data_IF_652679016533
#
_entry.id   IF_652679016533
#
_cell.length_a   1.000
_cell.length_b   1.000
_cell.length_c   1.000
_cell.angle_alpha   90.00
_cell.angle_beta   90.00
_cell.angle_gamma   90.00
#
_symmetry.space_group_name_H-M   'P 1'
#
loop_
_entity.id
_entity.type
_entity.pdbx_description
1 polymer ?
#
# COMPACT_ATOMS: atom_id res chain seq x y z
N UNK A 1 25.37 -7.23 10.65
CA UNK A 1 24.80 -7.78 11.71
C UNK A 1 23.30 -7.77 11.33
N UNK A 2 22.05 -6.70 11.10
CA UNK A 2 21.02 -6.87 11.28
C UNK A 2 20.42 -8.10 9.96
N UNK A 3 21.55 -7.89 8.66
CA UNK A 3 20.75 -8.86 7.56
C UNK A 3 20.91 -10.48 7.69
N UNK A 4 22.37 -10.61 8.98
CA UNK A 4 22.33 -12.32 8.72
C UNK A 4 21.19 -12.60 10.00
N UNK A 5 20.74 -11.37 10.70
CA UNK A 5 19.87 -11.85 11.75
C UNK A 5 18.61 -12.49 10.97
N UNK A 6 18.51 -11.44 10.24
CA UNK A 6 17.00 -11.54 9.49
C UNK A 6 17.04 -12.76 8.60
N UNK A 7 18.12 -13.42 7.80
CA UNK A 7 18.21 -14.55 7.16
C UNK A 7 18.13 -15.47 8.10
N UNK A 8 18.56 -15.82 9.30
CA UNK A 8 18.95 -16.66 10.58
C UNK A 8 17.40 -16.76 10.79
N UNK A 9 16.81 -15.90 11.06
CA UNK A 9 14.99 -15.73 11.60
C UNK A 9 14.32 -16.21 10.30
N UNK A 10 14.35 -16.43 9.43
CA UNK A 10 14.20 -16.69 7.77
C UNK A 10 13.88 -18.12 7.77
N UNK A 11 15.36 -18.78 8.26
CA UNK A 11 16.11 -20.31 7.78
C UNK A 11 15.37 -20.62 9.46
N UNK A 12 15.10 -19.93 10.16
CA UNK A 12 14.29 -21.48 11.65
C UNK A 12 13.27 -21.10 11.44
N UNK A 13 12.38 -20.03 10.69
CA UNK A 13 11.00 -19.90 10.71
C UNK A 13 10.79 -21.01 9.78
N UNK A 14 10.97 -21.23 8.34
CA UNK A 14 11.32 -21.86 7.32
C UNK A 14 11.37 -23.68 7.84
N UNK A 15 12.47 -23.60 8.94
CA UNK A 15 12.51 -24.82 9.08
C UNK A 15 12.28 -25.44 10.65
N UNK A 16 11.27 -24.85 11.01
CA UNK A 16 10.20 -25.17 12.36
C UNK A 16 9.56 -26.32 12.09
N UNK A 17 10.06 -27.32 13.24
CA UNK A 17 9.17 -28.93 13.21
C UNK A 17 7.50 -28.75 12.57
N UNK A 18 6.61 -27.55 13.69
CA UNK A 18 5.04 -27.15 13.58
C UNK A 18 4.81 -27.47 11.76
N UNK A 19 5.80 -27.11 10.98
CA UNK A 19 6.06 -26.97 9.30
C UNK A 19 5.51 -28.14 8.89
N UNK A 20 6.16 -29.18 9.44
CA UNK A 20 6.18 -30.41 8.40
C UNK A 20 5.26 -31.38 9.14
N UNK A 21 4.46 -32.02 8.34
CA UNK A 21 3.39 -33.49 8.80
C UNK A 21 3.86 -34.32 9.96
N UNK A 22 5.18 -34.96 9.88
CA UNK A 22 5.86 -35.70 10.94
C UNK A 22 6.23 -35.16 11.92
N UNK A 23 6.20 -34.06 11.72
CA UNK A 23 6.84 -33.50 13.37
C UNK A 23 5.66 -32.64 14.05
N UNK A 24 4.71 -32.20 13.14
CA UNK A 24 3.60 -31.09 14.44
C UNK A 24 2.38 -32.33 14.70
N UNK A 25 2.84 -32.24 15.92
CA UNK A 25 1.83 -33.25 16.85
C UNK A 25 0.24 -32.96 16.63
N UNK A 26 -0.06 -31.47 15.95
CA UNK A 26 -1.40 -31.22 16.20
C UNK A 26 -1.92 -31.86 14.39
N UNK A 27 -0.88 -31.73 13.76
CA UNK A 27 -1.35 -32.85 12.31
C UNK A 27 -1.87 -34.50 12.65
N UNK A 28 -1.25 -34.83 13.87
CA UNK A 28 -1.05 -36.28 13.72
C UNK A 28 -2.35 -36.31 14.78
N UNK A 29 -2.70 -35.86 15.34
CA UNK A 29 -3.83 -35.40 16.63
C UNK A 29 -5.32 -35.26 15.64
N UNK A 30 -5.48 -34.42 14.60
CA UNK A 30 -6.24 -34.43 13.76
C UNK A 30 -6.80 -35.12 13.13
N UNK A 31 -5.52 -35.51 11.94
CA UNK A 31 -5.68 -36.85 11.32
C UNK A 31 -6.10 -38.36 12.02
N UNK A 32 -6.05 -38.32 13.18
CA UNK A 32 -6.91 -39.31 13.71
C UNK A 32 -7.89 -39.15 14.51
N UNK A 33 -8.44 -37.99 14.57
CA UNK A 33 -9.53 -37.72 15.13
C UNK A 33 -10.49 -37.54 13.60
N UNK A 34 -9.99 -36.75 13.07
CA UNK A 34 -11.23 -37.07 11.50
C UNK A 34 -11.20 -38.15 10.93
N UNK A 35 -10.60 -39.23 11.22
CA UNK A 35 -10.11 -40.40 10.43
C UNK A 35 -10.00 -40.44 8.68
N UNK A 36 -8.48 -39.27 8.79
CA UNK A 36 -7.79 -38.56 7.31
C UNK A 36 -8.66 -37.71 6.90
N UNK A 37 -9.83 -36.93 7.15
CA UNK A 37 -10.91 -35.60 6.43
C UNK A 37 -9.71 -34.72 6.34
N UNK A 38 -9.37 -34.27 7.33
CA UNK A 38 -8.19 -32.92 7.56
C UNK A 38 -7.27 -32.94 6.71
N UNK A 39 -6.43 -34.30 6.24
CA UNK A 39 -5.50 -34.49 5.51
C UNK A 39 -6.06 -34.45 3.86
N UNK A 40 -6.89 -34.94 3.51
CA UNK A 40 -7.94 -34.44 2.26
C UNK A 40 -8.01 -33.18 2.04
N UNK A 41 -8.80 -32.27 3.44
CA UNK A 41 -8.58 -31.05 2.92
C UNK A 41 -7.96 -30.10 2.80
N UNK A 42 -6.74 -30.41 3.51
CA UNK A 42 -5.37 -29.94 3.40
C UNK A 42 -4.86 -29.57 2.10
N UNK A 43 -4.67 -31.10 1.35
CA UNK A 43 -4.35 -31.34 0.38
C UNK A 43 -5.08 -30.48 -1.00
N UNK A 44 -6.78 -30.69 -0.82
CA UNK A 44 -7.46 -29.64 -1.85
C UNK A 44 -7.19 -28.17 -1.33
N UNK A 45 -6.71 -27.46 -0.25
CA UNK A 45 -6.46 -26.07 -0.01
C UNK A 45 -4.94 -25.98 -0.84
N UNK A 46 -4.24 -27.00 -0.37
CA UNK A 46 -2.99 -26.94 -1.28
C UNK A 46 -2.93 -27.09 -2.48
N UNK A 47 -4.19 -27.41 -3.51
CA UNK A 47 -3.90 -27.68 -4.74
C UNK A 47 -4.82 -26.05 -4.98
N UNK A 48 -5.92 -25.46 -4.79
CA UNK A 48 -6.23 -24.42 -5.04
C UNK A 48 -4.85 -23.07 -4.80
N UNK A 49 -4.68 -23.45 -3.92
CA UNK A 49 -3.70 -22.04 -3.61
C UNK A 49 -2.53 -22.50 -4.43
N UNK A 50 -2.18 -23.70 -5.21
CA UNK A 50 -1.06 -23.89 -6.58
C UNK A 50 -1.84 -23.45 -7.84
N UNK A 51 -2.98 -23.35 -7.67
CA UNK A 51 -3.41 -23.09 -8.83
C UNK A 51 -3.69 -21.40 -9.02
N UNK A 52 -4.14 -21.08 -8.27
CA UNK A 52 -3.89 -19.42 -7.62
C UNK A 52 -3.03 -18.59 -7.86
N UNK A 53 -1.56 -19.64 -7.63
CA UNK A 53 -0.54 -19.01 -7.40
C UNK A 53 -0.18 -18.50 -5.92
N UNK A 54 -1.22 -18.56 -5.05
CA UNK A 54 -0.76 -17.53 -3.81
C UNK A 54 -1.42 -18.41 -2.51
N UNK A 55 -0.95 -18.38 -1.32
CA UNK A 55 -1.67 -18.89 -0.35
C UNK A 55 -3.05 -18.11 0.20
N UNK A 56 -4.14 -18.31 0.53
CA UNK A 56 -5.04 -18.43 1.02
C UNK A 56 -4.68 -17.72 2.47
N UNK A 57 -4.89 -16.54 2.45
CA UNK A 57 -5.01 -15.89 4.45
C UNK A 57 -6.22 -15.71 4.59
N UNK A 58 -7.32 -15.32 3.81
CA UNK A 58 -8.78 -15.08 3.93
C UNK A 58 -9.57 -15.56 3.50
N UNK A 59 -10.69 -15.58 3.81
CA UNK A 59 -12.03 -16.37 3.29
C UNK A 59 -12.33 -14.96 2.06
N UNK A 60 -11.69 -15.61 0.46
CA UNK A 60 -12.01 -14.36 -0.08
C UNK A 60 -13.52 -13.94 -0.28
N UNK A 61 -14.46 -15.53 -0.19
CA UNK A 61 -15.97 -15.23 -1.21
C UNK A 61 -16.35 -14.68 0.29
N UNK A 62 -15.80 -14.39 1.01
CA UNK A 62 -16.80 -13.14 2.11
C UNK A 62 -16.88 -11.85 1.84
N UNK A 63 -16.21 -11.46 0.79
CA UNK A 63 -15.68 -10.01 0.81
C UNK A 63 -16.11 -9.64 -0.89
N UNK A 64 -16.73 -9.03 -1.28
CA UNK A 64 -16.77 -7.80 -2.32
C UNK A 64 -17.07 -6.73 -2.06
N UNK A 65 -15.86 -6.23 -3.27
CA UNK A 65 -16.05 -4.06 -3.06
C UNK A 65 -17.38 -3.61 -3.77
N UNK A 66 -17.54 -2.94 -2.99
CA UNK A 66 -19.08 -2.27 -3.46
C UNK A 66 -20.32 -2.54 -3.06
N UNK A 67 -19.94 -3.66 -2.51
CA UNK A 67 -21.12 -4.84 -1.91
C UNK A 67 -20.72 -4.15 0.03
N UNK A 68 -19.89 -5.04 0.53
CA UNK A 68 -19.43 -4.76 2.28
C UNK A 68 -18.12 -4.85 1.86
N UNK A 69 -17.39 -4.15 1.29
CA UNK A 69 -15.60 -3.53 1.18
C UNK A 69 -16.48 -2.32 0.01
N UNK A 70 -15.74 -0.91 0.93
CA UNK A 70 -15.74 0.49 -0.16
C UNK A 70 -17.42 0.89 -0.46
N UNK A 71 -17.78 0.54 0.42
CA UNK A 71 -19.21 0.88 0.62
C UNK A 71 -20.00 2.49 1.01
N UNK A 72 -18.96 2.85 1.07
CA UNK A 72 -19.62 4.65 1.33
C UNK A 72 -20.12 5.26 0.22
N UNK A 73 -20.86 5.93 0.16
CA UNK A 73 -20.94 6.28 -1.16
C UNK A 73 -20.54 7.25 -1.89
N UNK A 74 -20.36 7.42 -3.27
CA UNK A 74 -19.47 8.22 -3.63
C UNK A 74 -19.32 8.44 -5.48
N UNK A 75 -18.85 8.81 -6.03
CA UNK A 75 -18.68 8.73 -7.66
C UNK A 75 -17.60 8.86 -8.19
N UNK A 76 -16.82 8.42 -9.65
CA UNK A 76 -15.84 9.25 -9.90
C UNK A 76 -15.95 10.57 -10.36
N UNK A 77 -15.04 11.62 -10.28
CA UNK A 77 -15.34 12.88 -10.77
C UNK A 77 -14.02 13.40 -11.70
N UNK A 78 -13.60 12.62 -11.74
CA UNK A 78 -12.15 12.83 -12.56
C UNK A 78 -11.32 11.49 -12.73
N UNK A 79 -10.91 11.27 -13.96
CA UNK A 79 -9.53 10.35 -14.56
C UNK A 79 -8.99 10.92 -15.27
N UNK A 80 -7.22 10.24 -15.34
CA UNK A 80 -6.23 10.33 -15.99
C UNK A 80 -6.00 8.56 -16.42
N UNK A 81 -4.60 8.71 -17.01
CA UNK A 81 -3.99 7.60 -17.27
C UNK A 81 -3.72 6.98 -16.00
N UNK A 82 -3.64 6.93 -15.16
CA UNK A 82 -2.65 6.85 -13.51
C UNK A 82 -4.10 6.62 -12.38
N UNK A 83 -4.48 7.98 -12.47
CA UNK A 83 -5.73 7.49 -11.20
C UNK A 83 -7.37 7.40 -11.64
N UNK A 84 -8.54 7.76 -10.82
CA UNK A 84 -9.62 8.04 -10.70
C UNK A 84 -9.47 8.70 -9.18
N UNK A 85 -10.26 9.87 -9.54
CA UNK A 85 -10.75 10.91 -8.07
C UNK A 85 -11.83 10.50 -7.66
N UNK A 86 -12.65 10.00 -6.66
CA UNK A 86 -13.86 9.83 -5.77
C UNK A 86 -13.50 10.69 -4.97
N UNK A 87 -15.05 11.17 -5.44
CA UNK A 87 -15.95 11.92 -4.59
C UNK A 87 -16.51 11.37 -3.50
N UNK A 88 -16.62 11.50 -2.39
CA UNK A 88 -17.86 11.29 -1.17
C UNK A 88 -19.22 12.08 -1.26
N UNK A 89 -20.46 10.83 -1.73
CA UNK A 89 -21.57 11.80 -0.80
C UNK A 89 -21.61 12.41 0.71
N UNK A 90 -22.10 13.94 0.81
CA UNK A 90 -22.10 13.69 1.95
C UNK A 90 -23.40 13.50 2.52
N UNK A 91 -23.45 13.14 4.14
CA UNK A 91 -24.40 12.59 4.68
C UNK A 91 -25.06 13.75 5.66
N UNK A 92 -24.48 14.83 5.79
CA UNK A 92 -25.12 16.12 6.15
C UNK A 92 -25.79 17.12 5.36
N UNK A 93 -26.90 18.26 5.57
CA UNK A 93 -27.10 19.24 4.94
C UNK A 93 -25.84 20.52 4.33
N UNK A 94 -24.77 20.17 5.72
CA UNK A 94 -23.88 21.30 5.45
C UNK A 94 -22.64 20.39 5.65
N UNK A 95 -21.36 20.74 5.03
CA UNK A 95 -20.05 20.37 5.01
C UNK A 95 -18.87 21.03 5.44
N UNK A 96 -17.95 21.19 5.79
CA UNK A 96 -16.89 22.26 5.68
C UNK A 96 -16.04 22.43 4.42
N UNK A 97 -16.22 24.34 4.98
CA UNK A 97 -15.98 24.99 3.70
C UNK A 97 -14.81 24.30 3.14
N UNK A 98 -13.92 23.61 3.32
CA UNK A 98 -12.08 23.22 2.67
C UNK A 98 -12.73 21.65 3.35
N UNK A 99 -12.50 20.92 1.35
CA UNK A 99 -12.49 19.77 1.60
C UNK A 99 -11.33 18.75 1.87
N UNK A 100 -11.40 17.67 1.95
CA UNK A 100 -10.65 16.80 2.45
C UNK A 100 -9.47 16.03 1.26
N UNK A 101 -8.24 15.90 0.51
CA UNK A 101 -7.82 15.24 -0.59
C UNK A 101 -7.10 14.40 0.50
N UNK A 102 -7.08 12.65 0.19
CA UNK A 102 -6.57 11.92 0.15
C UNK A 102 -5.60 10.90 -0.43
N UNK A 103 -4.60 10.67 -0.43
CA UNK A 103 -3.64 10.32 -0.98
C UNK A 103 -3.36 8.80 -0.50
N UNK A 104 -3.87 7.92 -0.91
CA UNK A 104 -3.72 6.09 -0.28
C UNK A 104 -2.18 5.76 -0.97
N UNK A 105 -1.66 4.35 -0.65
CA UNK A 105 -0.42 3.92 -1.33
C UNK A 105 -0.81 3.72 -2.73
N UNK A 106 0.02 3.24 -3.52
CA UNK A 106 0.01 3.20 -4.73
C UNK A 106 0.16 1.36 -5.05
N UNK A 107 0.53 0.52 -3.49
CA UNK A 107 0.91 -0.37 -4.37
C UNK A 107 -0.57 -1.31 -3.57
N UNK A 108 -1.39 -1.03 -3.60
CA UNK A 108 -2.21 -1.67 -2.97
C UNK A 108 -3.93 -0.36 -3.49
N UNK A 109 -4.74 -1.44 -3.18
CA UNK A 109 -6.22 -0.49 -3.82
C UNK A 109 -6.76 0.10 -2.98
N UNK A 110 -7.58 1.55 -3.14
CA UNK A 110 -7.70 2.71 -2.37
C UNK A 110 -8.53 2.01 -0.88
N UNK A 111 -9.41 1.39 -0.85
CA UNK A 111 -10.08 0.95 0.02
C UNK A 111 -9.66 0.65 1.25
N UNK A 112 -8.36 0.39 1.67
CA UNK A 112 -7.85 0.36 2.60
C UNK A 112 -8.24 1.42 3.74
N UNK A 113 -8.73 2.67 3.37
CA UNK A 113 -9.39 3.57 3.88
C UNK A 113 -10.88 3.62 3.74
N UNK A 114 -11.65 2.56 3.34
CA UNK A 114 -12.96 2.42 3.36
C UNK A 114 -13.22 1.01 2.95
N UNK A 115 -12.89 0.21 4.30
CA UNK A 115 -12.64 -1.38 4.05
C UNK A 115 -14.35 -1.56 4.26
N UNK A 116 -14.44 -2.04 5.83
CA UNK A 116 -16.05 -2.18 6.44
C UNK A 116 -16.86 -0.91 6.66
N UNK A 117 -17.70 -0.66 7.11
CA UNK A 117 -18.91 0.28 6.97
C UNK A 117 -18.32 0.68 8.77
N UNK A 118 -17.87 -0.56 9.69
CA UNK A 118 -17.95 0.01 10.92
C UNK A 118 -15.87 0.56 11.28
N UNK A 119 -14.73 -0.03 10.18
CA UNK A 119 -14.29 0.45 10.03
C UNK A 119 -13.54 1.19 9.08
N UNK A 120 -14.32 2.27 8.16
CA UNK A 120 -14.05 2.88 6.85
C UNK A 120 -13.22 4.39 7.53
N UNK A 121 -12.26 4.63 7.73
CA UNK A 121 -11.93 6.37 7.95
C UNK A 121 -12.38 7.38 6.99
N UNK A 122 -12.50 6.77 5.43
CA UNK A 122 -13.42 7.47 4.50
C UNK A 122 -14.80 8.13 5.33
N UNK A 123 -15.67 7.15 5.53
CA UNK A 123 -17.18 7.23 6.23
C UNK A 123 -16.84 7.91 7.64
N UNK A 124 -16.21 7.82 8.03
CA UNK A 124 -15.99 8.66 9.36
C UNK A 124 -16.05 9.76 9.34
N UNK A 125 -14.76 10.39 8.01
CA UNK A 125 -14.40 11.69 7.93
C UNK A 125 -15.70 12.26 6.93
N UNK A 126 -16.49 12.00 6.42
CA UNK A 126 -17.93 12.08 5.82
C UNK A 126 -18.96 12.42 6.40
N UNK A 127 -19.02 11.65 7.47
CA UNK A 127 -19.88 11.43 8.89
C UNK A 127 -19.40 12.97 9.96
N UNK A 128 -18.15 13.33 9.85
CA UNK A 128 -17.32 14.81 10.49
C UNK A 128 -17.63 15.70 9.87
N UNK A 129 -18.41 15.65 8.74
CA UNK A 129 -18.92 16.72 7.79
C UNK A 129 -18.10 17.32 6.89
N UNK A 130 -16.96 16.54 6.31
CA UNK A 130 -16.22 16.94 5.42
C UNK A 130 -16.37 16.78 4.32
N UNK A 131 -16.31 17.22 3.10
CA UNK A 131 -15.97 16.73 2.42
C UNK A 131 -15.11 15.96 1.28
N UNK A 132 -15.44 14.68 1.01
CA UNK A 132 -13.93 13.54 0.96
C UNK A 132 -13.64 13.72 -0.62
N UNK A 133 -12.54 13.36 -0.69
CA UNK A 133 -11.85 13.25 -2.23
C UNK A 133 -11.08 11.95 -2.24
N UNK A 134 -10.54 10.92 -2.19
CA UNK A 134 -9.66 10.52 -2.75
C UNK A 134 -9.27 9.57 -3.64
N UNK A 135 -8.28 9.51 -4.11
CA UNK A 135 -7.08 8.91 -4.66
C UNK A 135 -7.48 7.36 -4.86
N UNK A 136 -7.47 6.94 -6.14
CA UNK A 136 -7.76 5.72 -6.54
C UNK A 136 -6.68 5.39 -7.45
N UNK A 137 -5.47 5.03 -6.77
CA UNK A 137 -4.57 4.61 -8.11
C UNK A 137 -5.25 3.66 -9.15
N UNK A 138 -5.24 3.37 -10.22
CA UNK A 138 -5.27 2.41 -11.39
C UNK A 138 -3.50 1.31 -11.03
N UNK A 139 -4.52 0.11 -11.36
CA UNK A 139 -2.86 -0.82 -11.39
C UNK A 139 -3.06 -0.96 -12.80
N UNK A 140 -1.55 -0.60 -13.13
CA UNK A 140 -1.14 -0.10 -14.16
C UNK A 140 -0.69 -1.26 -14.58
N UNK A 141 -0.67 -1.15 -16.20
CA UNK A 141 -0.31 -2.55 -17.21
C UNK A 141 1.01 -2.13 -17.89
N UNK A 142 1.01 -2.92 -18.67
CA UNK A 142 2.45 -2.85 -19.79
C UNK A 142 2.29 -1.20 -20.38
N UNK A 143 1.70 -1.04 -20.80
CA UNK A 143 1.18 0.66 -21.84
C UNK A 143 1.76 1.08 -20.75
N UNK A 144 1.14 1.20 -19.27
CA UNK A 144 2.21 2.02 -18.47
C UNK A 144 3.47 2.17 -17.72
N UNK A 145 3.86 1.28 -18.41
CA UNK A 145 5.06 0.59 -17.52
C UNK A 145 6.37 1.40 -17.74
N UNK A 146 6.03 2.43 -18.63
CA UNK A 146 7.07 3.79 -19.05
C UNK A 146 6.99 4.81 -17.35
N UNK A 147 5.92 5.37 -16.77
CA UNK A 147 5.96 5.75 -16.33
C UNK A 147 7.15 6.13 -14.78
N UNK A 148 7.58 6.96 -14.67
CA UNK A 148 8.11 7.77 -13.42
C UNK A 148 7.94 8.48 -12.35
N UNK A 149 8.83 8.47 -11.47
CA UNK A 149 8.59 9.29 -10.18
C UNK A 149 7.91 10.78 -10.38
N UNK A 150 8.09 11.13 -11.24
CA UNK A 150 7.21 12.61 -11.58
C UNK A 150 6.13 12.83 -12.52
N UNK A 151 6.14 11.62 -13.15
CA UNK A 151 4.75 11.45 -13.81
C UNK A 151 3.49 11.05 -12.37
N UNK A 152 3.97 10.01 -11.89
CA UNK A 152 2.94 9.40 -10.27
C UNK A 152 2.70 11.18 -9.55
N UNK A 153 3.42 11.99 -9.21
CA UNK A 153 3.69 13.41 -8.47
C UNK A 153 2.62 13.98 -9.36
N UNK A 154 2.62 14.06 -10.99
CA UNK A 154 1.93 15.25 -11.91
C UNK A 154 0.52 14.77 -11.97
N UNK A 155 0.16 13.25 -12.52
CA UNK A 155 -0.77 12.53 -12.84
C UNK A 155 -1.97 12.19 -10.98
N UNK A 156 -0.99 11.80 -9.96
CA UNK A 156 -1.82 11.29 -9.09
C UNK A 156 -2.00 12.91 -8.05
N UNK A 157 -1.41 13.47 -6.84
CA UNK A 157 -1.49 14.34 -6.20
C UNK A 157 -2.10 15.78 -6.76
N UNK A 158 -0.59 16.19 -7.41
CA UNK A 158 -1.02 17.35 -8.30
C UNK A 158 -1.99 17.52 -9.18
N UNK A 159 -2.81 16.58 -10.29
CA UNK A 159 -3.83 16.61 -10.41
C UNK A 159 -5.16 16.45 -9.49
N UNK A 160 -4.94 15.59 -9.00
CA UNK A 160 -5.87 16.04 -7.36
C UNK A 160 -6.14 16.95 -7.28
N UNK A 161 -5.31 17.42 -6.72
CA UNK A 161 -5.40 18.67 -5.85
C UNK A 161 -5.51 20.06 -7.12
N UNK A 162 -5.24 19.84 -7.97
CA UNK A 162 -6.06 21.09 -8.76
C UNK A 162 -6.92 20.94 -9.25
N UNK A 163 -7.41 19.57 -9.37
CA UNK A 163 -9.51 19.21 -9.95
C UNK A 163 -10.51 19.56 -8.82
N UNK A 164 -9.46 19.13 -7.13
CA UNK A 164 -10.61 19.20 -6.20
C UNK A 164 -10.59 21.12 -5.93
N UNK A 165 -9.68 21.35 -6.22
CA UNK A 165 -9.64 23.27 -6.05
C UNK A 165 -11.11 23.67 -7.22
N UNK A 166 -10.92 23.01 -8.64
CA UNK A 166 -11.98 23.17 -9.46
C UNK A 166 -12.87 23.07 -9.27
N UNK A 167 -13.17 22.03 -8.91
CA UNK A 167 -14.55 21.62 -8.42
C UNK A 167 -15.48 22.31 -7.14
N UNK A 168 -14.67 22.44 -6.32
CA UNK A 168 -14.81 23.12 -4.74
C UNK A 168 -14.62 24.44 -4.95
N UNK A 169 -13.82 25.08 -6.13
CA UNK A 169 -14.02 26.30 -6.05
C UNK A 169 -13.09 27.21 -4.78
N UNK A 170 -12.49 26.47 -3.85
CA UNK A 170 -11.47 26.07 -2.95
C UNK A 170 -10.36 26.88 -3.24
N UNK A 171 -9.67 27.83 -2.71
CA UNK A 171 -8.40 28.44 -3.02
C UNK A 171 -7.15 27.09 -2.29
N UNK A 172 -7.77 26.45 -1.39
CA UNK A 172 -7.16 25.64 -0.60
C UNK A 172 -7.61 24.60 -0.18
N UNK A 173 -7.04 23.59 -0.02
CA UNK A 173 -7.66 21.83 0.38
C UNK A 173 -7.17 21.68 1.19
N UNK A 174 -7.34 20.80 2.19
CA UNK A 174 -6.77 19.53 3.57
C UNK A 174 -6.54 18.60 2.76
N UNK A 175 -5.35 17.96 3.01
CA UNK A 175 -4.50 17.08 2.27
C UNK A 175 -4.46 15.74 3.80
N UNK A 176 -4.77 14.74 3.00
CA UNK A 176 -4.03 13.45 3.63
C UNK A 176 -3.33 12.65 3.28
N UNK A 177 -2.24 12.01 3.28
CA UNK A 177 -1.42 11.18 2.96
C UNK A 177 -0.93 9.67 3.61
N UNK A 178 -1.15 8.62 3.27
CA UNK A 178 -1.12 7.05 3.98
C UNK A 178 0.19 6.42 3.19
N UNK A 179 1.11 6.27 3.84
CA UNK A 179 2.14 5.67 3.88
C UNK A 179 3.17 5.99 2.57
N UNK A 180 3.07 5.66 1.61
CA UNK A 180 4.19 5.63 0.05
C UNK A 180 3.45 6.85 -0.47
N UNK A 181 1.88 6.84 -0.14
CA UNK A 181 0.87 7.85 -0.62
C UNK A 181 1.15 9.11 0.15
N UNK A 182 1.70 9.60 1.28
CA UNK A 182 1.83 10.37 2.19
C UNK A 182 3.39 10.87 1.80
N UNK A 183 4.17 9.89 1.25
CA UNK A 183 6.23 10.71 0.29
C UNK A 183 5.73 10.98 -0.58
N UNK A 184 4.61 10.44 -1.92
CA UNK A 184 4.12 11.26 -2.99
C UNK A 184 3.62 12.40 -2.82
N UNK A 185 2.60 12.38 -2.01
CA UNK A 185 1.69 13.90 -1.33
C UNK A 185 3.08 14.61 -1.17
N UNK A 186 3.84 14.42 -0.01
CA UNK A 186 4.89 15.47 0.67
C UNK A 186 5.81 15.77 0.01
N UNK A 187 6.29 15.02 -1.30
CA UNK A 187 7.38 15.16 -2.35
C UNK A 187 6.69 16.39 -3.44
N UNK A 188 5.20 15.84 -3.82
CA UNK A 188 4.00 17.06 -4.54
C UNK A 188 4.20 18.65 -3.80
N UNK A 189 3.81 18.43 -2.59
CA UNK A 189 3.44 20.01 -1.87
C UNK A 189 5.06 20.97 -2.15
N UNK A 190 6.46 19.68 -1.77
CA UNK A 190 7.77 20.36 -2.11
C UNK A 190 7.92 20.65 -3.70
N UNK A 191 7.12 20.42 -4.67
CA UNK A 191 7.07 20.77 -6.11
C UNK A 191 6.72 22.23 -6.00
N UNK A 192 5.12 22.00 -5.44
CA UNK A 192 4.28 23.77 -5.42
C UNK A 192 4.72 24.87 -4.55
N UNK A 193 6.10 24.86 -3.75
CA UNK A 193 6.49 25.35 -2.58
C UNK A 193 7.61 25.89 -3.37
N UNK A 194 8.40 25.26 -4.28
CA UNK A 194 9.29 25.42 -5.31
C UNK A 194 8.66 26.08 -6.51
N UNK A 195 7.61 25.78 -6.87
CA UNK A 195 6.59 26.86 -7.87
C UNK A 195 6.01 28.13 -7.31
N UNK A 196 6.32 28.46 -5.83
CA UNK A 196 5.70 29.41 -5.19
C UNK A 196 4.13 29.07 -5.22
N UNK A 197 3.18 27.64 -5.53
CA UNK A 197 2.37 27.82 -5.10
C UNK A 197 2.26 27.07 -4.00
N UNK A 198 0.54 27.95 -3.26
CA UNK A 198 -0.17 27.66 -1.99
C UNK A 198 -1.22 26.74 -2.08
N UNK A 199 -1.35 25.23 -2.72
CA UNK A 199 -2.69 24.42 -2.90
C UNK A 199 -3.46 24.41 -1.11
N UNK A 200 -2.76 23.89 -0.51
CA UNK A 200 -2.75 22.79 1.01
C UNK A 200 -2.56 24.09 2.08
N UNK A 201 -3.90 23.92 2.88
CA UNK A 201 -3.98 24.47 4.17
C UNK A 201 -3.13 23.51 5.38
N UNK A 202 -3.85 22.27 5.14
CA UNK A 202 -3.04 21.31 6.47
C UNK A 202 -2.61 20.34 5.79
N UNK A 203 -1.47 19.49 6.44
CA UNK A 203 -1.24 18.29 5.99
C UNK A 203 -1.20 17.29 6.98
N UNK A 204 -1.92 16.37 6.87
CA UNK A 204 -2.13 15.06 7.87
C UNK A 204 -1.24 13.72 7.54
N UNK A 205 -0.01 13.19 7.54
CA UNK A 205 0.92 12.09 7.38
C UNK A 205 0.09 10.54 8.31
N UNK A 206 -0.09 9.59 8.02
CA UNK A 206 -0.51 8.19 8.47
C UNK A 206 0.83 7.27 8.03
N UNK A 207 1.49 7.07 8.69
CA UNK A 207 2.51 6.03 9.09
C UNK A 207 3.39 6.08 7.42
N UNK A 208 3.94 7.38 7.26
CA UNK A 208 4.95 8.03 6.09
C UNK A 208 6.21 8.43 6.59
N UNK A 209 7.17 7.79 5.43
CA UNK A 209 8.37 7.80 5.69
C UNK A 209 9.02 9.31 4.83
N UNK A 210 9.25 10.02 5.03
CA UNK A 210 10.00 11.26 4.71
C UNK A 210 11.66 11.31 5.17
N UNK A 211 12.30 10.48 5.87
CA UNK A 211 13.47 10.18 6.38
C UNK A 211 13.52 8.43 5.99
N UNK A 212 14.50 8.33 5.42
CA UNK A 212 14.25 6.79 5.05
C UNK A 212 15.94 6.13 5.79
N UNK A 213 16.06 6.80 7.35
CA UNK A 213 17.41 6.29 7.91
C UNK A 213 17.07 5.16 8.48
N UNK A 214 15.70 5.08 8.89
CA UNK A 214 15.51 3.98 9.71
C UNK A 214 14.18 3.26 8.83
N UNK A 215 14.52 2.47 7.86
CA UNK A 215 13.14 1.50 7.23
C UNK A 215 12.65 0.65 7.94
N UNK A 216 13.69 0.09 9.08
CA UNK A 216 13.43 -1.32 9.75
C UNK A 216 13.58 -2.27 8.17
N UNK A 217 13.27 -3.99 8.23
CA UNK A 217 13.72 -4.84 7.78
C UNK A 217 13.26 -4.73 6.43
N UNK A 218 12.79 -3.98 5.81
CA UNK A 218 12.42 -3.96 4.33
C UNK A 218 14.10 -3.57 3.96
N UNK A 219 14.73 -2.21 4.75
CA UNK A 219 15.63 -1.51 3.97
C UNK A 219 17.12 -2.89 4.34
N UNK A 220 16.63 -3.68 4.71
CA UNK A 220 17.61 -5.26 5.02
C UNK A 220 17.69 -5.73 3.17
N UNK A 221 16.71 -5.50 2.18
CA UNK A 221 16.78 -6.36 1.19
C UNK A 221 16.83 -5.05 -0.10
N UNK A 222 17.08 -3.94 0.68
CA UNK A 222 17.56 -2.63 -0.73
C UNK A 222 18.90 -2.34 -0.07
N UNK A 223 19.75 -2.89 -1.23
CA UNK A 223 21.08 -2.39 -1.59
C UNK A 223 21.71 -1.86 -2.85
N UNK A 224 22.72 -1.57 -3.06
CA UNK A 224 23.38 -1.00 -4.28
C UNK A 224 23.03 -2.19 -5.20
N UNK A 225 23.37 -3.55 -4.83
CA UNK A 225 23.41 -4.65 -6.17
C UNK A 225 21.65 -5.03 -6.57
N UNK A 226 20.89 -4.84 -5.34
CA UNK A 226 19.55 -5.10 -5.88
C UNK A 226 18.77 -3.99 -6.62
N UNK A 227 19.18 -2.45 -6.13
CA UNK A 227 19.47 -1.49 -7.21
C UNK A 227 19.49 -1.81 -8.44
N UNK A 228 20.95 -1.68 -8.79
CA UNK A 228 21.19 -1.42 -9.72
C UNK A 228 20.43 -3.20 -10.89
N UNK A 229 20.23 -4.27 -9.92
CA UNK A 229 19.52 -5.15 -10.91
C UNK A 229 18.22 -4.92 -11.23
N UNK A 230 17.58 -3.75 -10.30
CA UNK A 230 16.29 -3.00 -10.58
C UNK A 230 16.00 -2.33 -12.09
N UNK A 231 17.12 -1.40 -11.88
CA UNK A 231 17.77 -0.50 -12.83
C UNK A 231 17.80 -0.87 -13.99
N UNK A 232 18.57 -2.09 -14.29
CA UNK A 232 18.36 -2.74 -15.52
C UNK A 232 17.34 -3.77 -15.94
N UNK A 233 16.22 -4.31 -15.12
CA UNK A 233 15.42 -4.88 -15.75
C UNK A 233 14.36 -3.69 -16.32
N UNK A 234 14.01 -2.99 -14.83
CA UNK A 234 12.44 -2.68 -14.95
C UNK A 234 12.85 -1.00 -15.34
N UNK A 235 14.21 -0.09 -14.74
CA UNK A 235 14.11 1.18 -14.72
C UNK A 235 13.89 1.73 -16.05
N UNK A 236 13.79 1.31 -17.04
CA UNK A 236 13.72 1.80 -18.35
C UNK A 236 12.64 1.58 -19.16
N UNK A 237 12.01 0.80 -18.48
CA UNK A 237 10.10 -0.02 -18.27
C UNK A 237 10.00 -0.91 -18.01
N UNK A 238 8.64 -1.42 -17.96
CA UNK A 238 8.45 -2.82 -17.66
C UNK A 238 7.38 -2.24 -15.85
N UNK A 239 7.32 -3.46 -15.36
CA UNK A 239 6.49 -3.28 -13.85
C UNK A 239 7.46 -4.24 -12.72
N UNK A 240 6.75 -3.69 -11.73
CA UNK A 240 7.15 -4.37 -10.53
C UNK A 240 5.82 -4.75 -9.93
N UNK A 241 5.41 -6.12 -9.95
CA UNK A 241 4.20 -6.58 -10.48
C UNK A 241 3.60 -6.43 -8.93
N UNK A 242 2.20 -6.65 -8.67
CA UNK A 242 1.71 -6.89 -7.23
C UNK A 242 2.05 -7.66 -6.31
N UNK A 243 2.30 -9.06 -7.08
CA UNK A 243 2.35 -10.47 -6.89
C UNK A 243 4.26 -10.41 -5.93
N UNK A 244 4.84 -9.69 -6.73
CA UNK A 244 6.35 -9.71 -5.93
C UNK A 244 6.66 -8.86 -4.93
N UNK A 245 5.70 -7.71 -4.83
CA UNK A 245 5.81 -6.82 -3.58
C UNK A 245 5.02 -7.12 -2.76
N UNK A 246 3.41 -8.30 -3.06
CA UNK A 246 2.92 -9.34 -1.81
C UNK A 246 3.87 -10.26 -1.06
N UNK A 247 4.68 -10.78 -2.20
CA UNK A 247 5.48 -11.81 -1.80
C UNK A 247 6.58 -11.07 -0.73
N UNK A 248 7.38 -10.23 -0.99
CA UNK A 248 8.01 -9.11 0.06
C UNK A 248 7.66 -8.72 0.99
N UNK A 249 5.91 -8.44 0.80
CA UNK A 249 6.04 -8.10 2.64
C UNK A 249 5.72 -9.42 3.27
N UNK A 250 5.08 -10.80 2.59
CA UNK A 250 4.96 -11.62 3.32
C UNK A 250 5.78 -11.68 3.86
N UNK A 251 7.23 -11.97 3.22
CA UNK A 251 8.48 -12.44 3.36
C UNK A 251 8.80 -11.68 4.84
N UNK A 252 8.31 -10.24 5.28
CA UNK A 252 9.15 -9.17 6.48
C UNK A 252 8.57 -9.98 7.44
N UNK A 253 7.14 -10.85 7.28
CA UNK A 253 6.66 -11.44 8.78
C UNK A 253 6.46 -12.50 8.04
N UNK A 254 6.95 -13.54 7.98
CA UNK A 254 6.93 -14.68 6.95
C UNK A 254 6.61 -15.89 8.28
N UNK A 255 6.43 -15.90 9.83
CA UNK A 255 5.71 -16.39 10.37
C UNK A 255 4.37 -16.43 10.18
N UNK A 256 3.80 -15.60 10.24
CA UNK A 256 2.67 -14.97 10.75
C UNK A 256 1.90 -14.71 9.11
N UNK A 257 2.09 -14.78 7.55
CA UNK A 257 1.92 -14.55 6.71
C UNK A 257 2.19 -15.57 5.63
N UNK A 258 3.23 -16.34 5.70
CA UNK A 258 3.24 -18.04 5.43
C UNK A 258 2.93 -18.87 6.54
N UNK A 259 3.95 -19.31 7.04
CA UNK A 259 3.77 -20.62 7.79
C UNK A 259 2.94 -20.56 8.47
N UNK A 260 2.22 -19.41 9.27
CA UNK A 260 1.47 -19.85 10.07
C UNK A 260 -0.38 -20.68 8.61
N UNK A 261 -0.31 -20.17 7.63
CA UNK A 261 -1.33 -20.56 6.43
C UNK A 261 -0.95 -22.30 5.98
N UNK A 262 0.66 -22.34 6.30
CA UNK A 262 0.95 -23.43 5.50
C UNK A 262 1.07 -24.55 6.95
N UNK A 263 0.90 -24.67 8.17
CA UNK A 263 0.36 -25.22 9.08
C UNK A 263 -1.25 -25.29 8.81
N UNK A 264 -1.71 -24.19 9.09
CA UNK A 264 -3.00 -24.15 9.22
C UNK A 264 -3.99 -24.52 7.64
N UNK A 265 -3.82 -24.08 6.88
CA UNK A 265 -3.96 -24.72 5.69
C UNK A 265 -3.80 -25.97 4.80
N UNK A 266 -2.79 -26.78 5.03
CA UNK A 266 -2.30 -27.63 4.23
C UNK A 266 -1.98 -29.00 5.00
N UNK A 267 -1.27 -28.27 6.28
CA UNK A 267 -1.66 -29.38 7.63
C UNK A 267 -2.72 -29.92 8.24
N UNK A 268 -3.48 -29.00 8.89
CA UNK A 268 -4.01 -28.94 9.66
C UNK A 268 -5.61 -29.24 8.45
N UNK A 269 -5.55 -28.80 7.33
CA UNK A 269 -6.91 -28.64 6.66
C UNK A 269 -7.77 -27.23 6.75
N UNK A 270 -7.66 -26.77 7.68
CA UNK A 270 -8.49 -25.29 7.89
C UNK A 270 -8.37 -24.44 6.88
N UNK A 271 -9.64 -23.95 6.98
CA UNK A 271 -10.24 -22.20 6.00
C UNK A 271 -9.83 -21.83 6.81
N UNK A 272 -9.25 -20.45 6.04
CA UNK A 272 -8.96 -19.21 6.31
C UNK A 272 -9.98 -18.48 7.14
N UNK A 273 -10.37 -17.40 8.22
CA UNK A 273 -11.33 -16.56 8.52
C UNK A 273 -11.27 -15.78 7.69
N UNK A 274 -12.87 -15.08 7.22
CA UNK A 274 -13.03 -13.94 6.77
C UNK A 274 -12.36 -12.65 7.64
N UNK A 275 -10.97 -11.81 6.67
CA UNK A 275 -10.51 -11.13 7.33
C UNK A 275 -10.31 -9.89 6.38
N UNK A 276 -11.40 -8.75 6.52
CA UNK A 276 -11.24 -7.58 5.21
C UNK A 276 -9.76 -7.20 4.93
N UNK A 277 -9.08 -6.35 5.99
CA UNK A 277 -7.44 -6.11 5.41
C UNK A 277 -6.73 -7.29 5.13
N UNK A 278 -6.90 -8.55 5.40
CA UNK A 278 -6.35 -9.96 4.66
C UNK A 278 -6.42 -9.78 3.23
N UNK A 279 -7.82 -9.75 2.63
CA UNK A 279 -8.20 -9.17 1.82
C UNK A 279 -7.93 -8.20 0.92
N UNK A 280 -8.03 -6.84 1.12
CA UNK A 280 -7.14 -6.10 1.20
C UNK A 280 -6.14 -6.07 0.77
N UNK A 281 -5.05 -6.82 1.65
CA UNK A 281 -3.67 -6.93 1.09
C UNK A 281 -3.24 -8.41 -0.08
N UNK A 282 -4.58 -8.77 -0.32
CA UNK A 282 -3.82 -9.87 -1.40
C UNK A 282 -3.78 -9.06 -2.15
N UNK A 283 -5.08 -7.93 -2.71
CA UNK A 283 -5.79 -7.28 -3.97
C UNK A 283 -4.65 -6.52 -4.38
N UNK A 284 -3.51 -6.69 -4.11
CA UNK A 284 -2.19 -6.21 -4.72
C UNK A 284 -2.05 -4.79 -6.05
N UNK A 285 -1.31 -3.98 -6.20
CA UNK A 285 -1.34 -3.15 -7.28
C UNK A 285 0.01 -3.15 -7.98
N UNK A 286 0.29 -3.64 -9.16
CA UNK A 286 1.53 -3.40 -9.94
C UNK A 286 1.89 -1.76 -10.06
N UNK A 287 3.25 -1.70 -10.05
CA UNK A 287 3.68 -0.52 -10.32
C UNK A 287 4.18 -0.07 -11.14
N UNK A 288 4.36 0.95 -11.93
CA UNK A 288 5.29 0.65 -13.30
C UNK A 288 6.94 0.94 -12.92
N UNK A 289 7.85 0.45 -13.40
CA UNK A 289 9.34 -0.34 -13.39
C UNK A 289 9.89 1.24 -13.03
N UNK A 290 10.30 2.08 -13.90
CA UNK A 290 10.62 3.12 -13.56
C UNK A 290 10.69 4.33 -12.11
N UNK A 291 9.11 4.40 -12.09
CA UNK A 291 8.73 4.29 -10.32
C UNK A 291 9.41 3.80 -9.41
N UNK A 292 9.28 2.77 -9.87
CA UNK A 292 9.62 1.47 -8.22
C UNK A 292 11.40 1.88 -8.18
N UNK A 293 11.96 1.70 -9.41
CA UNK A 293 13.46 1.68 -9.16
C UNK A 293 13.59 2.99 -8.98
N UNK A 294 13.48 4.03 -9.00
CA UNK A 294 13.52 5.78 -8.79
C UNK A 294 13.65 5.86 -7.36
N UNK A 295 12.45 5.02 -6.95
CA UNK A 295 11.75 5.40 -5.25
C UNK A 295 12.80 4.17 -4.26
N UNK A 296 13.57 3.26 -4.68
CA UNK A 296 14.10 1.85 -4.03
C UNK A 296 15.95 2.94 -4.03
N UNK A 297 15.96 3.42 -5.27
CA UNK A 297 17.27 3.79 -5.43
C UNK A 297 17.80 5.19 -4.72
N UNK A 298 16.36 6.33 -4.44
CA UNK A 298 16.68 7.80 -4.25
C UNK A 298 16.20 7.83 -3.22
N UNK A 299 14.90 7.30 -2.73
CA UNK A 299 14.55 7.17 -1.29
C UNK A 299 15.52 6.19 -0.08
N UNK A 300 14.83 4.80 -0.40
CA UNK A 300 15.46 3.55 0.22
C UNK A 300 16.92 3.95 0.28
N UNK A 301 17.80 3.81 -0.77
CA UNK A 301 19.25 3.71 -0.57
C UNK A 301 19.80 4.87 0.00
N UNK A 302 19.49 5.46 -1.03
CA UNK A 302 20.37 7.27 -0.65
C UNK A 302 19.70 7.92 0.21
N UNK A 303 18.47 7.90 0.45
CA UNK A 303 17.81 8.82 1.66
C UNK A 303 17.57 10.36 1.07
N UNK A 304 17.54 10.69 -0.58
CA UNK A 304 17.79 11.78 -0.72
C UNK A 304 16.96 13.03 -0.50
N UNK A 305 15.40 12.28 -0.16
CA UNK A 305 14.60 13.18 -0.09
C UNK A 305 14.75 14.06 0.95
N UNK A 306 15.02 13.79 2.35
CA UNK A 306 15.74 14.65 3.35
C UNK A 306 16.23 15.65 2.92
N UNK A 307 17.35 15.76 2.20
CA UNK A 307 18.15 16.49 1.39
C UNK A 307 18.03 17.89 1.11
N UNK A 308 18.03 18.78 1.43
CA UNK A 308 17.21 20.41 0.47
C UNK A 308 18.11 19.91 -0.84
N UNK A 309 17.27 20.64 -1.93
CA UNK A 309 17.33 20.53 -3.04
C UNK A 309 18.32 19.21 -4.11
N UNK A 310 18.49 18.22 -3.55
CA UNK A 310 19.28 17.06 -3.96
C UNK A 310 18.86 16.06 -4.89
N UNK A 311 17.41 16.82 -4.91
CA UNK A 311 16.38 15.72 -5.94
C UNK A 311 15.95 16.51 -6.83
N UNK A 312 15.63 16.78 -8.32
CA UNK A 312 14.55 17.28 -9.09
C UNK A 312 13.81 16.66 -9.40
N UNK A 313 12.42 17.18 -9.29
CA UNK A 313 11.29 16.64 -9.42
C UNK A 313 10.43 17.61 -10.14
N UNK A 314 9.47 17.19 -11.17
CA UNK A 314 8.94 17.79 -12.07
C UNK A 314 9.39 18.93 -12.62
N UNK A 315 10.82 18.88 -12.59
CA UNK A 315 11.41 20.06 -13.48
C UNK A 315 11.83 21.15 -12.36
N UNK A 316 11.53 21.08 -10.93
CA UNK A 316 12.19 21.67 -10.15
C UNK A 316 13.09 21.17 -8.79
N UNK A 317 13.79 21.97 -8.40
CA UNK A 317 14.82 21.28 -7.18
C UNK A 317 13.53 21.52 -5.65
N UNK A 318 13.92 20.51 -5.46
CA UNK A 318 12.77 19.97 -4.00
C UNK A 318 13.37 20.21 -2.54
N UNK A 319 12.26 20.93 -1.83
CA UNK A 319 13.14 21.13 -0.44
C UNK A 319 11.86 20.68 0.54
N UNK A 320 11.73 19.47 1.30
CA UNK A 320 10.71 19.21 2.25
C UNK A 320 10.53 20.85 3.30
N UNK A 321 11.52 21.32 3.69
CA UNK A 321 11.74 22.37 4.53
C UNK A 321 10.59 23.51 3.84
N UNK A 322 10.74 23.54 2.78
CA UNK A 322 9.82 24.68 2.07
C UNK A 322 8.06 24.41 2.72
N UNK A 323 8.08 23.49 2.64
CA UNK A 323 6.41 22.98 3.16
C UNK A 323 6.00 22.99 4.11
N UNK A 324 5.80 24.91 4.25
CA UNK A 324 5.71 25.78 5.67
C UNK A 324 3.50 24.66 5.51
N UNK A 325 3.53 24.33 6.53
CA UNK A 325 1.73 23.77 6.85
C UNK A 325 1.61 23.23 7.89
N UNK A 326 0.82 23.42 9.05
CA UNK A 326 -0.08 22.72 10.08
C UNK A 326 0.21 21.55 9.37
N UNK A 327 1.01 20.77 10.04
CA UNK A 327 1.30 19.52 9.59
C UNK A 327 0.82 18.74 11.41
N UNK A 328 -0.07 17.20 11.07
CA UNK A 328 -0.27 15.98 12.68
C UNK A 328 0.53 14.98 11.43
N UNK A 329 1.38 14.74 12.41
CA UNK A 329 1.84 12.99 11.80
C UNK A 329 1.64 12.12 12.92
N UNK A 330 0.97 10.96 12.09
CA UNK A 330 0.13 10.43 13.13
C UNK A 330 1.58 8.82 12.81
N UNK A 331 1.95 8.02 13.69
CA UNK A 331 2.86 7.02 13.22
C UNK A 331 2.10 5.50 14.10
N UNK A 332 1.91 4.90 13.28
CA UNK A 332 1.65 3.54 13.98
C UNK A 332 2.41 3.11 15.07
N UNK A 333 2.16 3.14 16.47
CA UNK A 333 3.11 2.18 17.55
C UNK A 333 3.25 0.95 17.33
N UNK A 334 4.42 0.37 17.12
CA UNK A 334 4.35 -0.89 17.68
C UNK A 334 3.63 -1.89 18.61
#
# INVERSE_FOLDING_TARGET
KNRLRFLARQYLDAVAPSNFAATNPEFIKLAVETKGQSITDGINNLIKDFDEGRISMTDDTAFEVGRNLATTEGAVVYENELIQLIQYSPLGKTVAKRPLVIVPPCINKFYILDLQAENSFVRYAVEQGNTVFLVSWRNVKAEQGRLGWNDYLEMGPLDALRVVREITGEDKVNALGFCVGGTILSSALAVLAARGEDWVASLTLLTTLLDFSDTGEIGLMIDEHSCAMRDATIGKGGLLTGRELASTFSALRANDLIWNYVSGNYLKGQKPQAFDLLYWNSDSTNLAGPFAAWYMRNLYLNNHLRIPGKLEMCGVKVDLGQVDRKSTRLNSSH
#
